data_IF_078730066764
#
_entry.id   IF_078730066764
#
_cell.length_a   1.000
_cell.length_b   1.000
_cell.length_c   1.000
_cell.angle_alpha   90.00
_cell.angle_beta   90.00
_cell.angle_gamma   90.00
#
_symmetry.space_group_name_H-M   'P 1'
#
loop_
_entity.id
_entity.type
_entity.pdbx_description
1 polymer ?
#
# COMPACT_ATOMS: atom_id res chain seq x y z
N UNK A 1 -11.11 17.03 -5.71
CA UNK A 1 -10.53 15.95 -4.75
C UNK A 1 -11.86 14.50 -4.73
N UNK A 2 -11.62 13.53 -3.82
CA UNK A 2 -12.64 13.02 -4.01
C UNK A 2 -13.18 12.28 -2.57
N UNK A 3 -14.26 11.45 -2.18
CA UNK A 3 -14.40 11.11 -1.46
C UNK A 3 -14.08 9.39 -1.58
N UNK A 4 -14.11 9.13 -0.82
CA UNK A 4 -13.84 7.07 -0.76
C UNK A 4 -14.53 6.71 0.12
N UNK A 5 -14.76 5.26 0.10
CA UNK A 5 -15.33 4.26 0.91
C UNK A 5 -14.77 3.19 0.79
N UNK A 6 -13.74 3.18 2.30
CA UNK A 6 -13.04 1.55 2.45
C UNK A 6 -13.98 0.29 2.39
N UNK A 7 -14.13 -0.36 1.33
CA UNK A 7 -14.78 -1.61 1.81
C UNK A 7 -14.04 -2.95 1.86
N UNK A 8 -12.59 -2.90 2.26
CA UNK A 8 -11.82 -3.96 2.85
C UNK A 8 -10.72 -3.27 3.45
N UNK A 9 -10.65 -3.78 5.16
CA UNK A 9 -8.91 -3.49 5.86
C UNK A 9 -8.54 -4.62 6.47
N UNK A 10 -7.46 -4.98 6.02
CA UNK A 10 -6.56 -6.16 6.64
C UNK A 10 -5.15 -6.00 7.22
N UNK A 11 -4.65 -6.52 7.48
CA UNK A 11 -3.29 -6.81 8.53
C UNK A 11 -2.31 -7.37 7.29
N UNK A 12 -1.33 -7.17 6.90
CA UNK A 12 -0.40 -7.85 6.19
C UNK A 12 1.09 -7.43 6.65
N UNK A 13 2.35 -8.19 6.76
CA UNK A 13 3.52 -7.74 6.97
C UNK A 13 4.29 -7.47 5.28
N UNK A 14 4.86 -6.19 6.02
CA UNK A 14 5.93 -5.82 4.70
C UNK A 14 6.43 -7.18 3.60
N UNK A 15 7.11 -7.68 4.15
CA UNK A 15 7.66 -8.75 3.29
C UNK A 15 6.53 -9.91 2.41
N UNK A 16 5.09 -10.00 3.27
CA UNK A 16 4.49 -10.92 2.96
C UNK A 16 3.72 -9.99 1.70
N UNK A 17 3.80 -8.86 1.06
CA UNK A 17 3.35 -8.04 0.31
C UNK A 17 3.33 -8.67 -1.25
N UNK A 18 2.12 -9.00 -1.78
CA UNK A 18 2.32 -9.48 -3.28
C UNK A 18 2.10 -8.94 -4.39
N UNK A 19 2.67 -9.57 -5.64
CA UNK A 19 2.75 -8.71 -6.82
C UNK A 19 1.16 -7.86 -7.42
N UNK A 20 0.31 -9.26 -6.83
CA UNK A 20 -1.40 -8.83 -7.25
C UNK A 20 -1.99 -7.65 -5.98
N UNK A 21 -1.32 -7.13 -5.04
CA UNK A 21 -2.19 -6.19 -3.62
C UNK A 21 -0.99 -5.04 -4.22
N UNK A 22 0.01 -5.12 -4.52
CA UNK A 22 1.35 -4.19 -4.99
C UNK A 22 0.13 -3.43 -6.00
N UNK A 23 -0.05 -4.22 -7.23
CA UNK A 23 -0.69 -3.49 -8.32
C UNK A 23 -2.06 -3.26 -8.25
N UNK A 24 -2.80 -3.52 -6.89
CA UNK A 24 -4.07 -2.62 -6.70
C UNK A 24 -3.81 -1.36 -6.43
N UNK A 25 -2.61 -0.86 -6.01
CA UNK A 25 -2.39 0.65 -5.28
C UNK A 25 -1.82 1.71 -6.61
N UNK A 26 -1.63 0.85 -7.68
CA UNK A 26 -2.03 1.44 -8.75
C UNK A 26 -0.57 2.43 -8.84
N UNK A 27 0.34 2.28 -8.25
CA UNK A 27 1.54 3.33 -8.37
C UNK A 27 2.85 2.81 -9.83
N UNK A 28 3.23 3.71 -9.76
CA UNK A 28 4.82 3.17 -11.03
C UNK A 28 4.30 2.44 -12.03
N UNK A 29 5.32 1.44 -12.09
CA UNK A 29 4.80 0.31 -13.63
C UNK A 29 3.98 -1.03 -12.76
N UNK A 30 3.36 -1.26 -11.56
CA UNK A 30 2.58 -1.56 -10.98
C UNK A 30 3.27 -2.89 -10.61
N UNK A 31 5.04 -2.88 -10.69
CA UNK A 31 5.59 -3.72 -9.84
C UNK A 31 5.59 -3.86 -8.25
N UNK A 32 5.82 -5.13 -8.15
CA UNK A 32 6.12 -5.61 -6.82
C UNK A 32 7.61 -4.55 -6.60
N UNK A 33 8.37 -4.81 -6.96
CA UNK A 33 9.39 -4.16 -6.82
C UNK A 33 9.68 -2.44 -6.95
N UNK A 34 8.77 -2.09 -7.44
CA UNK A 34 9.12 -0.27 -7.60
C UNK A 34 8.22 -0.09 -6.02
N UNK A 35 6.85 -1.03 -5.70
CA UNK A 35 6.08 -0.77 -4.80
C UNK A 35 7.09 -1.03 -3.57
N UNK A 36 8.53 -1.76 -3.59
CA UNK A 36 8.63 -2.60 -2.37
C UNK A 36 9.79 -1.24 -2.11
N UNK A 37 10.94 -0.92 -3.61
CA UNK A 37 11.64 0.41 -3.06
C UNK A 37 11.16 1.46 -2.70
N UNK A 38 9.75 1.86 -2.91
CA UNK A 38 9.30 3.21 -2.81
C UNK A 38 8.27 3.30 -1.19
N UNK A 39 8.09 2.24 -0.98
CA UNK A 39 7.64 2.08 0.69
C UNK A 39 8.80 1.71 1.91
N UNK A 40 9.93 0.83 1.29
CA UNK A 40 10.86 1.10 2.02
C UNK A 40 11.20 2.20 2.30
N UNK A 41 11.60 2.88 1.27
CA UNK A 41 12.30 4.37 1.41
C UNK A 41 11.25 5.26 2.33
N UNK A 42 10.49 4.97 1.79
CA UNK A 42 9.09 5.72 2.83
C UNK A 42 9.17 5.58 4.37
N UNK A 43 9.39 4.52 5.07
CA UNK A 43 9.55 3.68 6.21
C UNK A 43 10.96 4.15 6.66
N UNK A 44 11.71 4.22 5.96
CA UNK A 44 13.25 4.12 6.36
C UNK A 44 13.34 5.30 6.66
N UNK A 45 12.60 6.24 5.84
CA UNK A 45 12.82 8.01 6.30
C UNK A 45 11.94 8.15 7.54
N UNK A 46 10.73 7.43 7.94
CA UNK A 46 9.79 7.84 9.42
C UNK A 46 10.93 6.76 10.25
N UNK A 47 11.32 6.15 10.24
CA UNK A 47 12.72 5.31 10.83
C UNK A 47 11.86 4.00 11.65
N UNK A 48 10.50 3.95 11.26
CA UNK A 48 9.75 2.75 11.05
C UNK A 48 9.64 1.20 10.50
N UNK A 49 10.80 1.16 9.25
CA UNK A 49 11.23 0.20 8.16
C UNK A 49 11.28 -0.98 9.38
N UNK A 50 10.74 -2.00 9.27
CA UNK A 50 11.31 -3.88 9.54
C UNK A 50 10.88 -4.35 8.23
N UNK A 51 11.10 -5.47 7.54
CA UNK A 51 10.57 -6.46 7.06
C UNK A 51 9.37 -7.38 7.54
N UNK A 52 9.36 -7.41 8.98
CA UNK A 52 8.01 -7.96 9.22
C UNK A 52 7.31 -6.38 10.12
N UNK A 53 7.10 -5.23 9.90
CA UNK A 53 6.11 -4.38 10.45
C UNK A 53 4.66 -5.06 9.68
N UNK A 54 3.81 -4.91 10.33
CA UNK A 54 2.58 -4.71 10.04
C UNK A 54 1.97 -3.37 9.08
N UNK A 55 1.62 -3.51 8.24
CA UNK A 55 0.96 -2.65 7.43
C UNK A 55 -0.80 -2.64 7.61
N UNK A 56 -1.49 -1.79 7.53
CA UNK A 56 -2.83 -1.73 7.30
C UNK A 56 -3.11 -1.42 5.75
N UNK A 57 -3.23 -2.64 5.31
CA UNK A 57 -3.44 -2.43 3.77
C UNK A 57 -5.30 -2.39 3.21
N UNK A 58 -5.60 -1.53 3.39
CA UNK A 58 -7.36 -0.95 2.83
C UNK A 58 -7.29 -1.19 1.06
N UNK A 59 -8.26 -1.35 1.10
CA UNK A 59 -9.12 -1.87 -0.55
C UNK A 59 -10.48 -0.38 -0.26
N UNK A 60 -10.59 0.20 -1.29
CA UNK A 60 -11.47 1.32 -1.21
C UNK A 60 -12.43 1.53 -2.83
N UNK A 61 -13.35 2.07 -2.63
CA UNK A 61 -13.74 2.48 -4.20
C UNK A 61 -14.45 3.97 -3.74
N UNK A 62 -13.91 4.66 -4.89
CA UNK A 62 -14.66 6.15 -5.38
C UNK A 62 -16.02 6.36 -5.41
N UNK A 63 -16.59 7.12 -4.22
CA UNK A 63 -18.19 7.47 -3.85
C UNK A 63 -18.76 8.59 -4.50
N UNK A 64 -17.62 9.49 -4.41
CA UNK A 64 -18.14 10.74 -5.37
C UNK A 64 -17.09 11.89 -5.46
N UNK A 65 -16.97 13.03 -6.89
CA UNK A 65 -15.72 13.49 -6.94
C UNK A 65 -16.23 15.13 -7.27
N UNK A 66 -15.23 15.54 -5.97
CA UNK A 66 -15.33 17.17 -5.61
C UNK A 66 -14.68 18.36 -6.56
#
# INVERSE_FOLDING_TARGET
MCVIRTLRMQVIRFNEMTSELASKEGEGDLSLEYWNEGHKRYFEREGTYSEEMELIFEEFELTEIL
#
